data_IF_698886505097
#
_entry.id   IF_698886505097
#
_cell.length_a   1.000
_cell.length_b   1.000
_cell.length_c   1.000
_cell.angle_alpha   90.00
_cell.angle_beta   90.00
_cell.angle_gamma   90.00
#
_symmetry.space_group_name_H-M   'P 1'
#
loop_
_entity.id
_entity.type
_entity.pdbx_description
1 polymer ?
2 non-polymer ?
3 non-polymer ?
4 non-polymer ?
5 water ?
#
# COMPACT_ATOMS: atom_id res chain seq x y z
N UNK A 8 25.42 -8.96 -6.52
CA UNK A 8 24.57 -8.51 -7.62
C UNK A 8 23.14 -9.01 -7.44
N UNK A 9 22.72 -9.90 -8.35
CA UNK A 9 21.38 -10.47 -8.30
C UNK A 9 21.27 -11.57 -7.24
N UNK A 10 22.42 -11.95 -6.69
CA UNK A 10 22.46 -13.00 -5.68
C UNK A 10 21.99 -12.47 -4.32
N UNK A 11 22.18 -11.17 -4.11
CA UNK A 11 21.78 -10.54 -2.85
C UNK A 11 20.26 -10.40 -2.75
N UNK A 12 19.61 -10.28 -3.90
CA UNK A 12 18.16 -10.16 -3.94
C UNK A 12 17.48 -11.49 -3.69
N UNK A 13 18.04 -12.55 -4.28
CA UNK A 13 17.50 -13.90 -4.11
C UNK A 13 17.62 -14.35 -2.66
N UNK A 14 18.67 -13.88 -1.98
CA UNK A 14 18.84 -14.17 -0.57
C UNK A 14 17.83 -13.36 0.26
N UNK A 15 17.52 -12.16 -0.23
CA UNK A 15 16.53 -11.32 0.42
C UNK A 15 15.15 -11.95 0.41
N UNK A 16 14.79 -12.54 -0.72
CA UNK A 16 13.51 -13.23 -0.86
C UNK A 16 13.47 -14.45 0.06
N UNK A 17 14.61 -15.11 0.21
CA UNK A 17 14.71 -16.29 1.08
C UNK A 17 14.52 -15.92 2.54
N UNK A 18 15.18 -14.84 2.96
CA UNK A 18 15.07 -14.36 4.34
C UNK A 18 13.63 -13.98 4.70
N UNK A 19 12.97 -13.25 3.81
CA UNK A 19 11.60 -12.82 4.03
C UNK A 19 10.67 -14.02 4.18
N UNK A 20 10.84 -15.01 3.30
CA UNK A 20 10.08 -16.25 3.40
C UNK A 20 10.43 -17.02 4.66
N UNK A 21 11.68 -16.92 5.08
CA UNK A 21 12.16 -17.62 6.27
C UNK A 21 11.53 -17.11 7.55
N UNK A 22 11.42 -15.79 7.66
CA UNK A 22 10.82 -15.14 8.82
C UNK A 22 9.34 -15.52 8.97
N UNK A 23 8.65 -15.61 7.85
CA UNK A 23 7.23 -15.98 7.83
C UNK A 23 7.04 -17.42 8.31
N UNK A 24 7.96 -18.30 7.94
CA UNK A 24 7.88 -19.69 8.37
C UNK A 24 8.14 -19.81 9.87
N UNK A 25 9.10 -19.05 10.37
CA UNK A 25 9.43 -19.07 11.79
C UNK A 25 8.28 -18.53 12.64
N UNK A 26 7.50 -17.62 12.06
CA UNK A 26 6.38 -17.01 12.78
C UNK A 26 5.05 -17.69 12.47
N UNK A 27 5.12 -18.82 11.75
CA UNK A 27 3.92 -19.55 11.36
C UNK A 27 3.20 -20.15 12.57
N UNK A 28 1.88 -20.27 12.46
CA UNK A 28 1.08 -20.88 13.53
C UNK A 28 1.22 -22.39 13.47
N UNK A 29 1.47 -22.92 12.27
CA UNK A 29 1.71 -24.34 12.06
C UNK A 29 2.48 -24.57 10.77
N UNK A 30 3.78 -24.77 10.88
CA UNK A 30 4.66 -24.94 9.72
C UNK A 30 4.34 -26.23 8.97
N UNK A 31 3.88 -27.24 9.69
CA UNK A 31 3.57 -28.53 9.08
C UNK A 31 2.23 -28.51 8.34
N UNK A 32 1.48 -27.43 8.52
CA UNK A 32 0.17 -27.29 7.89
C UNK A 32 0.24 -26.42 6.65
N UNK A 33 1.42 -25.88 6.37
CA UNK A 33 1.63 -25.04 5.20
C UNK A 33 1.44 -25.83 3.91
N UNK A 34 0.47 -25.39 3.09
CA UNK A 34 0.23 -26.00 1.80
C UNK A 34 1.25 -25.49 0.78
N UNK A 35 2.07 -26.41 0.26
CA UNK A 35 3.15 -26.06 -0.65
C UNK A 35 2.63 -25.58 -2.00
N UNK A 36 1.49 -26.11 -2.44
CA UNK A 36 0.88 -25.66 -3.68
C UNK A 36 0.42 -24.21 -3.55
N UNK A 37 -0.21 -23.90 -2.41
CA UNK A 37 -0.70 -22.56 -2.13
C UNK A 37 0.43 -21.53 -2.13
N UNK A 38 1.38 -21.71 -1.21
CA UNK A 38 2.44 -20.71 -1.04
C UNK A 38 3.47 -20.78 -2.16
N UNK A 39 3.56 -21.92 -2.82
CA UNK A 39 4.47 -22.07 -3.95
C UNK A 39 3.98 -21.26 -5.14
N UNK A 40 2.72 -21.46 -5.50
CA UNK A 40 2.11 -20.74 -6.61
C UNK A 40 1.92 -19.26 -6.31
N UNK A 41 1.65 -18.94 -5.05
CA UNK A 41 1.43 -17.56 -4.65
C UNK A 41 2.69 -16.73 -4.85
N UNK A 42 3.83 -17.29 -4.51
CA UNK A 42 5.12 -16.64 -4.74
C UNK A 42 5.44 -16.64 -6.22
N UNK A 43 5.10 -17.74 -6.90
CA UNK A 43 5.35 -17.89 -8.32
C UNK A 43 4.59 -16.84 -9.15
N UNK A 44 3.37 -16.55 -8.73
CA UNK A 44 2.54 -15.56 -9.42
C UNK A 44 3.04 -14.15 -9.19
N UNK A 45 3.36 -13.83 -7.94
CA UNK A 45 3.87 -12.50 -7.60
C UNK A 45 5.22 -12.24 -8.25
N UNK A 46 6.04 -13.28 -8.36
CA UNK A 46 7.35 -13.18 -8.99
C UNK A 46 7.21 -13.03 -10.51
N UNK A 47 6.30 -13.80 -11.09
CA UNK A 47 6.10 -13.79 -12.53
C UNK A 47 5.40 -12.51 -12.99
N UNK A 48 4.50 -12.01 -12.15
CA UNK A 48 3.83 -10.75 -12.42
C UNK A 48 4.84 -9.61 -12.46
N UNK A 49 5.82 -9.68 -11.56
CA UNK A 49 6.89 -8.72 -11.53
C UNK A 49 7.76 -8.84 -12.77
N UNK A 50 8.07 -10.08 -13.14
CA UNK A 50 8.85 -10.34 -14.34
C UNK A 50 8.12 -9.85 -15.58
N UNK A 51 6.82 -10.11 -15.63
CA UNK A 51 5.99 -9.77 -16.78
C UNK A 51 6.00 -8.27 -17.07
N UNK A 52 5.67 -7.46 -16.08
CA UNK A 52 5.43 -6.03 -16.32
C UNK A 52 6.63 -5.13 -16.05
N UNK A 53 7.75 -5.71 -15.60
CA UNK A 53 8.94 -4.90 -15.34
C UNK A 53 10.12 -5.29 -16.24
N UNK A 54 10.07 -6.48 -16.82
CA UNK A 54 11.18 -6.98 -17.62
C UNK A 54 10.79 -7.22 -19.08
N UNK A 55 9.84 -8.13 -19.27
CA UNK A 55 9.33 -8.49 -20.59
C UNK A 55 8.73 -7.29 -21.31
N UNK A 56 9.18 -7.02 -22.55
CA UNK A 56 8.72 -5.90 -23.38
C UNK A 56 7.20 -5.73 -23.44
N UNK A 57 6.47 -6.79 -23.78
CA UNK A 57 5.02 -6.70 -23.93
C UNK A 57 4.35 -6.28 -22.62
N UNK A 58 4.85 -6.82 -21.52
CA UNK A 58 4.30 -6.50 -20.21
C UNK A 58 4.55 -5.06 -19.81
N UNK A 59 5.73 -4.54 -20.18
CA UNK A 59 6.07 -3.14 -19.90
C UNK A 59 5.16 -2.19 -20.66
N UNK A 60 4.67 -2.64 -21.82
CA UNK A 60 3.78 -1.81 -22.64
C UNK A 60 2.36 -1.79 -22.09
N UNK A 61 1.94 -2.93 -21.54
CA UNK A 61 0.63 -3.03 -20.92
C UNK A 61 0.60 -2.22 -19.61
N UNK A 62 1.74 -2.16 -18.94
CA UNK A 62 1.84 -1.42 -17.69
C UNK A 62 1.84 0.08 -17.91
N UNK A 63 2.60 0.53 -18.92
CA UNK A 63 2.67 1.95 -19.22
C UNK A 63 1.36 2.44 -19.85
N UNK A 64 0.66 1.53 -20.52
CA UNK A 64 -0.61 1.87 -21.13
C UNK A 64 -1.69 2.06 -20.08
N UNK A 65 -1.67 1.20 -19.07
CA UNK A 65 -2.62 1.29 -17.96
C UNK A 65 -2.30 2.51 -17.10
N UNK A 66 -1.01 2.78 -16.93
CA UNK A 66 -0.56 3.91 -16.12
C UNK A 66 -0.89 5.25 -16.77
N UNK A 67 -0.76 5.31 -18.10
CA UNK A 67 -1.10 6.53 -18.84
C UNK A 67 -2.60 6.78 -18.78
N UNK A 68 -3.37 5.69 -18.77
CA UNK A 68 -4.82 5.78 -18.64
C UNK A 68 -5.21 6.34 -17.27
N UNK A 69 -4.52 5.86 -16.23
CA UNK A 69 -4.71 6.37 -14.88
C UNK A 69 -4.30 7.83 -14.80
N UNK A 70 -3.21 8.17 -15.48
CA UNK A 70 -2.71 9.55 -15.48
C UNK A 70 -3.68 10.50 -16.19
N UNK A 71 -4.43 9.98 -17.15
CA UNK A 71 -5.41 10.79 -17.86
C UNK A 71 -6.65 11.02 -17.01
N UNK A 72 -7.03 10.01 -16.24
CA UNK A 72 -8.20 10.11 -15.36
C UNK A 72 -7.96 11.16 -14.27
N UNK A 73 -6.75 11.19 -13.74
CA UNK A 73 -6.39 12.15 -12.71
C UNK A 73 -6.53 13.58 -13.22
N UNK A 74 -6.02 13.82 -14.43
CA UNK A 74 -6.11 15.13 -15.06
C UNK A 74 -7.55 15.55 -15.33
N UNK A 75 -8.37 14.59 -15.76
CA UNK A 75 -9.79 14.83 -15.96
C UNK A 75 -10.44 15.21 -14.63
N UNK A 76 -10.08 14.51 -13.57
CA UNK A 76 -10.59 14.81 -12.25
C UNK A 76 -10.13 16.17 -11.75
N UNK A 77 -8.98 16.61 -12.24
CA UNK A 77 -8.41 17.89 -11.83
C UNK A 77 -9.18 19.09 -12.33
N UNK A 78 -10.14 18.87 -13.22
CA UNK A 78 -11.01 19.95 -13.65
C UNK A 78 -11.95 20.34 -12.52
N UNK A 79 -12.33 19.35 -11.71
CA UNK A 79 -13.21 19.59 -10.58
C UNK A 79 -12.57 20.46 -9.52
N UNK A 80 -11.31 20.16 -9.20
CA UNK A 80 -10.60 20.91 -8.17
C UNK A 80 -10.14 22.27 -8.69
N UNK A 81 -9.95 22.36 -10.00
CA UNK A 81 -9.61 23.62 -10.65
C UNK A 81 -10.77 24.59 -10.56
N UNK A 82 -11.99 24.06 -10.64
CA UNK A 82 -13.18 24.89 -10.53
C UNK A 82 -13.34 25.47 -9.13
N UNK A 83 -13.05 24.66 -8.12
CA UNK A 83 -13.24 25.06 -6.73
C UNK A 83 -12.19 26.05 -6.25
N UNK A 84 -10.94 25.84 -6.64
CA UNK A 84 -9.84 26.62 -6.07
C UNK A 84 -9.21 27.57 -7.08
N UNK A 85 -9.70 27.54 -8.31
CA UNK A 85 -9.31 28.50 -9.33
C UNK A 85 -7.83 28.69 -9.54
N UNK A 86 -7.36 29.92 -9.31
CA UNK A 86 -5.98 30.28 -9.53
C UNK A 86 -5.02 29.79 -8.46
N UNK A 87 -5.55 29.21 -7.39
CA UNK A 87 -4.70 28.66 -6.33
C UNK A 87 -4.11 27.33 -6.75
N UNK A 88 -4.60 26.77 -7.85
CA UNK A 88 -4.03 25.54 -8.41
C UNK A 88 -3.58 25.76 -9.86
N UNK A 89 -3.31 27.01 -10.20
CA UNK A 89 -2.84 27.34 -11.56
C UNK A 89 -1.32 27.49 -11.59
N UNK A 90 -0.79 27.76 -12.79
CA UNK A 90 0.64 27.91 -12.98
C UNK A 90 1.20 29.19 -12.38
N UNK A 91 0.32 30.17 -12.16
CA UNK A 91 0.72 31.45 -11.61
C UNK A 91 1.27 31.30 -10.19
N UNK A 92 0.85 30.24 -9.51
CA UNK A 92 1.29 29.97 -8.14
C UNK A 92 2.79 29.73 -8.07
N UNK A 93 3.34 29.13 -9.12
CA UNK A 93 4.77 28.85 -9.18
C UNK A 93 5.56 30.11 -9.51
N UNK A 94 4.93 31.06 -10.19
CA UNK A 94 5.58 32.31 -10.54
C UNK A 94 5.66 33.24 -9.32
N UNK A 95 4.76 33.04 -8.37
CA UNK A 95 4.69 33.92 -7.20
C UNK A 95 5.37 33.32 -5.97
N UNK A 96 5.03 32.08 -5.65
CA UNK A 96 5.55 31.43 -4.45
C UNK A 96 6.69 30.47 -4.73
N UNK A 97 7.02 30.31 -6.01
CA UNK A 97 8.06 29.40 -6.41
C UNK A 97 7.71 27.96 -6.14
N UNK A 98 8.56 27.27 -5.38
CA UNK A 98 8.32 25.89 -5.01
C UNK A 98 7.13 25.74 -4.09
N UNK A 99 6.88 26.78 -3.29
CA UNK A 99 5.77 26.77 -2.36
C UNK A 99 4.43 27.07 -3.00
N UNK A 100 4.42 27.13 -4.34
CA UNK A 100 3.20 27.39 -5.08
C UNK A 100 2.33 26.15 -5.17
N UNK A 101 2.96 24.99 -4.95
CA UNK A 101 2.25 23.71 -4.99
C UNK A 101 1.56 23.46 -3.65
N UNK A 102 0.27 23.80 -3.57
CA UNK A 102 -0.48 23.67 -2.34
C UNK A 102 -1.09 22.27 -2.20
N UNK A 103 -0.49 21.46 -1.34
CA UNK A 103 -0.88 20.07 -1.15
C UNK A 103 -2.36 19.89 -0.85
N UNK A 104 -2.91 20.77 -0.02
CA UNK A 104 -4.30 20.67 0.41
C UNK A 104 -5.26 20.75 -0.77
N UNK A 105 -4.86 21.45 -1.82
CA UNK A 105 -5.73 21.66 -2.98
C UNK A 105 -5.29 20.82 -4.18
N UNK A 106 -4.05 20.34 -4.17
CA UNK A 106 -3.50 19.61 -5.30
C UNK A 106 -3.69 18.09 -5.17
N UNK A 107 -3.58 17.58 -3.96
CA UNK A 107 -3.58 16.14 -3.74
C UNK A 107 -4.88 15.63 -3.10
N UNK A 108 -5.32 16.30 -2.05
CA UNK A 108 -6.51 15.89 -1.29
C UNK A 108 -7.82 15.81 -2.10
N UNK A 109 -8.07 16.79 -3.01
CA UNK A 109 -9.31 16.66 -3.79
C UNK A 109 -9.33 15.43 -4.69
N UNK A 110 -8.16 14.91 -5.05
CA UNK A 110 -8.07 13.73 -5.89
C UNK A 110 -8.68 12.50 -5.20
N UNK A 111 -8.58 12.45 -3.88
CA UNK A 111 -9.17 11.36 -3.11
C UNK A 111 -10.70 11.37 -3.23
N UNK A 112 -11.26 12.57 -3.36
CA UNK A 112 -12.70 12.73 -3.48
C UNK A 112 -13.20 12.28 -4.84
N UNK A 113 -12.48 12.67 -5.88
CA UNK A 113 -12.86 12.33 -7.26
C UNK A 113 -12.77 10.84 -7.53
N UNK A 114 -11.68 10.22 -7.09
CA UNK A 114 -11.45 8.80 -7.36
C UNK A 114 -12.38 7.91 -6.55
N UNK A 115 -12.79 8.39 -5.38
CA UNK A 115 -13.74 7.66 -4.57
C UNK A 115 -15.10 7.63 -5.26
N UNK A 116 -15.45 8.76 -5.88
CA UNK A 116 -16.69 8.87 -6.64
C UNK A 116 -16.66 7.96 -7.87
N UNK A 117 -15.51 7.94 -8.55
CA UNK A 117 -15.35 7.13 -9.76
C UNK A 117 -15.48 5.65 -9.49
N UNK A 118 -14.79 5.18 -8.45
CA UNK A 118 -14.82 3.76 -8.08
C UNK A 118 -16.23 3.35 -7.69
N UNK A 119 -16.92 4.25 -6.98
CA UNK A 119 -18.30 4.00 -6.57
C UNK A 119 -19.22 3.86 -7.78
N UNK A 120 -18.91 4.59 -8.84
CA UNK A 120 -19.65 4.50 -10.10
C UNK A 120 -19.35 3.18 -10.82
N UNK A 121 -18.08 2.81 -10.85
CA UNK A 121 -17.66 1.58 -11.51
C UNK A 121 -18.16 0.33 -10.78
N UNK A 122 -18.56 0.51 -9.52
CA UNK A 122 -19.18 -0.57 -8.76
C UNK A 122 -20.66 -0.72 -9.13
N UNK A 123 -21.34 0.40 -9.27
CA UNK A 123 -22.75 0.42 -9.64
C UNK A 123 -22.97 -0.18 -11.02
N UNK A 124 -22.06 0.11 -11.94
CA UNK A 124 -22.18 -0.35 -13.32
C UNK A 124 -21.82 -1.83 -13.46
N UNK A 125 -21.17 -2.38 -12.44
CA UNK A 125 -20.79 -3.78 -12.46
C UNK A 125 -19.40 -4.03 -13.04
N UNK A 126 -18.70 -2.95 -13.39
CA UNK A 126 -17.38 -3.06 -13.98
C UNK A 126 -16.35 -3.61 -12.98
N UNK A 127 -16.39 -3.09 -11.76
CA UNK A 127 -15.47 -3.51 -10.72
C UNK A 127 -15.65 -4.99 -10.38
N UNK A 128 -16.90 -5.39 -10.17
CA UNK A 128 -17.20 -6.77 -9.81
C UNK A 128 -16.80 -7.73 -10.92
N UNK A 129 -16.84 -7.25 -12.16
CA UNK A 129 -16.45 -8.07 -13.31
C UNK A 129 -14.95 -8.35 -13.29
N UNK A 130 -14.15 -7.33 -13.03
CA UNK A 130 -12.69 -7.48 -12.99
C UNK A 130 -12.24 -8.31 -11.78
N UNK A 131 -12.86 -8.05 -10.63
CA UNK A 131 -12.56 -8.77 -9.40
C UNK A 131 -12.87 -10.27 -9.52
N UNK A 132 -13.99 -10.57 -10.16
CA UNK A 132 -14.44 -11.95 -10.34
C UNK A 132 -13.45 -12.75 -11.16
N UNK A 133 -12.84 -12.10 -12.15
CA UNK A 133 -11.87 -12.74 -13.02
C UNK A 133 -10.54 -12.98 -12.31
N UNK A 134 -10.01 -11.93 -11.67
CA UNK A 134 -8.76 -12.01 -10.94
C UNK A 134 -8.87 -12.94 -9.72
N UNK A 135 -9.94 -12.78 -8.96
CA UNK A 135 -10.16 -13.59 -7.78
C UNK A 135 -10.36 -15.05 -8.09
N UNK A 136 -10.99 -15.33 -9.23
CA UNK A 136 -11.23 -16.69 -9.66
C UNK A 136 -9.97 -17.36 -10.18
N UNK A 137 -9.06 -16.56 -10.73
CA UNK A 137 -7.80 -17.06 -11.22
C UNK A 137 -6.86 -17.42 -10.08
N UNK A 138 -7.00 -16.72 -8.97
CA UNK A 138 -6.17 -16.96 -7.80
C UNK A 138 -6.56 -18.25 -7.08
N UNK A 139 -7.85 -18.49 -6.95
CA UNK A 139 -8.34 -19.65 -6.21
C UNK A 139 -8.11 -20.96 -6.95
N UNK A 140 -8.18 -20.91 -8.28
CA UNK A 140 -8.01 -22.12 -9.08
C UNK A 140 -6.54 -22.50 -9.22
N UNK A 141 -5.66 -21.57 -8.86
CA UNK A 141 -4.22 -21.79 -8.97
C UNK A 141 -3.56 -21.97 -7.61
N UNK A 142 -4.24 -21.50 -6.56
CA UNK A 142 -3.67 -21.57 -5.21
C UNK A 142 -4.48 -22.48 -4.28
N UNK A 143 -5.72 -22.76 -4.66
CA UNK A 143 -6.58 -23.61 -3.87
C UNK A 143 -7.19 -22.86 -2.70
N UNK A 144 -6.99 -21.55 -2.68
CA UNK A 144 -7.58 -20.69 -1.67
C UNK A 144 -9.09 -20.62 -1.88
N UNK A 145 -9.83 -20.31 -0.83
CA UNK A 145 -11.30 -20.31 -0.88
C UNK A 145 -11.85 -19.17 -1.73
N UNK A 146 -13.14 -19.26 -2.02
CA UNK A 146 -13.81 -18.28 -2.88
C UNK A 146 -13.79 -16.86 -2.32
N UNK A 147 -14.20 -16.71 -1.06
CA UNK A 147 -14.34 -15.38 -0.46
C UNK A 147 -13.02 -14.66 -0.25
N UNK A 148 -12.01 -15.38 0.24
CA UNK A 148 -10.72 -14.76 0.54
C UNK A 148 -9.96 -14.40 -0.74
N UNK A 149 -10.31 -15.06 -1.84
CA UNK A 149 -9.66 -14.81 -3.13
C UNK A 149 -10.22 -13.56 -3.79
N UNK A 150 -11.52 -13.36 -3.65
CA UNK A 150 -12.18 -12.18 -4.21
C UNK A 150 -11.76 -10.94 -3.45
N UNK A 151 -11.57 -11.08 -2.15
CA UNK A 151 -11.15 -9.98 -1.29
C UNK A 151 -9.72 -9.57 -1.62
N UNK A 152 -8.91 -10.56 -1.99
CA UNK A 152 -7.52 -10.30 -2.38
C UNK A 152 -7.47 -9.51 -3.69
N UNK A 153 -8.33 -9.89 -4.63
CA UNK A 153 -8.42 -9.20 -5.90
C UNK A 153 -9.03 -7.80 -5.73
N UNK A 154 -10.03 -7.69 -4.87
CA UNK A 154 -10.69 -6.40 -4.64
C UNK A 154 -9.74 -5.39 -4.03
N UNK A 155 -8.81 -5.87 -3.21
CA UNK A 155 -7.87 -5.00 -2.50
C UNK A 155 -6.88 -4.29 -3.42
N UNK A 156 -6.75 -4.79 -4.64
CA UNK A 156 -5.89 -4.17 -5.63
C UNK A 156 -6.39 -2.75 -5.95
N UNK A 157 -7.70 -2.56 -5.88
CA UNK A 157 -8.32 -1.29 -6.27
C UNK A 157 -8.85 -0.47 -5.09
N UNK A 158 -9.37 -1.13 -4.08
CA UNK A 158 -9.95 -0.41 -2.94
C UNK A 158 -9.27 -0.73 -1.61
N UNK A 159 -9.71 -0.04 -0.56
CA UNK A 159 -9.08 -0.13 0.75
C UNK A 159 -9.38 -1.39 1.54
N UNK A 160 -8.72 -1.52 2.69
CA UNK A 160 -8.81 -2.73 3.51
C UNK A 160 -10.20 -2.93 4.13
N UNK A 161 -10.98 -1.87 4.20
CA UNK A 161 -12.32 -1.95 4.78
C UNK A 161 -13.38 -2.06 3.70
N UNK A 162 -13.07 -1.57 2.51
CA UNK A 162 -14.03 -1.58 1.40
C UNK A 162 -13.97 -2.90 0.62
N UNK A 163 -12.80 -3.53 0.60
CA UNK A 163 -12.59 -4.78 -0.13
C UNK A 163 -13.47 -5.95 0.36
N UNK A 164 -13.55 -6.18 1.69
CA UNK A 164 -14.35 -7.36 2.11
C UNK A 164 -15.84 -7.22 1.86
N UNK A 165 -16.30 -6.05 1.43
CA UNK A 165 -17.72 -5.82 1.19
C UNK A 165 -18.27 -6.66 0.03
N UNK A 166 -17.39 -7.16 -0.82
CA UNK A 166 -17.82 -8.01 -1.94
C UNK A 166 -18.13 -9.43 -1.47
N UNK A 167 -17.78 -9.74 -0.23
CA UNK A 167 -18.04 -11.06 0.32
C UNK A 167 -18.52 -10.97 1.76
N UNK A 168 -19.24 -9.90 2.08
CA UNK A 168 -19.67 -9.65 3.46
C UNK A 168 -20.61 -10.71 4.08
N UNK A 169 -21.43 -11.41 3.27
CA UNK A 169 -22.23 -12.40 4.00
C UNK A 169 -21.46 -13.66 4.37
N UNK A 170 -20.23 -13.80 3.84
CA UNK A 170 -19.41 -14.98 4.11
C UNK A 170 -18.37 -14.71 5.19
N UNK A 171 -18.17 -13.43 5.51
CA UNK A 171 -17.20 -13.02 6.53
C UNK A 171 -17.50 -13.52 7.95
N UNK A 172 -18.78 -13.45 8.40
CA UNK A 172 -19.02 -13.87 9.80
C UNK A 172 -18.68 -15.32 10.09
N UNK A 173 -18.72 -16.19 9.10
CA UNK A 173 -18.52 -17.62 9.33
C UNK A 173 -17.26 -18.19 8.68
N UNK A 174 -16.41 -17.33 8.12
CA UNK A 174 -15.18 -17.82 7.52
C UNK A 174 -14.17 -18.18 8.59
N UNK A 175 -13.25 -19.09 8.26
CA UNK A 175 -12.28 -19.63 9.20
C UNK A 175 -11.27 -18.57 9.66
N UNK A 176 -10.53 -18.88 10.71
CA UNK A 176 -9.51 -17.98 11.24
C UNK A 176 -8.44 -17.67 10.19
N UNK A 177 -8.08 -18.69 9.42
CA UNK A 177 -7.12 -18.54 8.33
C UNK A 177 -7.69 -17.65 7.22
N UNK A 178 -8.99 -17.76 6.99
CA UNK A 178 -9.66 -16.95 5.97
C UNK A 178 -9.75 -15.49 6.38
N UNK A 179 -10.14 -15.25 7.62
CA UNK A 179 -10.24 -13.91 8.17
C UNK A 179 -8.86 -13.25 8.18
N UNK A 180 -7.85 -14.02 8.54
CA UNK A 180 -6.48 -13.52 8.61
C UNK A 180 -5.97 -13.11 7.23
N UNK A 181 -6.36 -13.87 6.20
CA UNK A 181 -5.94 -13.56 4.84
C UNK A 181 -6.62 -12.29 4.34
N UNK A 182 -7.89 -12.12 4.71
CA UNK A 182 -8.65 -10.92 4.36
C UNK A 182 -8.01 -9.69 4.99
N UNK A 183 -7.54 -9.85 6.22
CA UNK A 183 -6.82 -8.77 6.90
C UNK A 183 -5.51 -8.46 6.20
N UNK A 184 -4.79 -9.51 5.80
CA UNK A 184 -3.48 -9.35 5.16
C UNK A 184 -3.60 -8.75 3.75
N UNK A 185 -4.65 -9.12 3.04
CA UNK A 185 -4.89 -8.59 1.71
C UNK A 185 -5.06 -7.09 1.72
N UNK A 186 -5.60 -6.58 2.82
CA UNK A 186 -5.83 -5.15 2.96
C UNK A 186 -4.58 -4.42 3.41
N UNK A 187 -3.80 -5.06 4.26
CA UNK A 187 -2.57 -4.47 4.80
C UNK A 187 -1.45 -4.48 3.77
N UNK A 188 -1.50 -5.43 2.84
CA UNK A 188 -0.47 -5.57 1.82
C UNK A 188 -0.71 -4.60 0.65
N UNK A 189 -1.89 -4.00 0.63
CA UNK A 189 -2.29 -3.14 -0.49
C UNK A 189 -2.70 -1.75 -0.03
N UNK A 190 -2.97 -0.87 -0.99
CA UNK A 190 -3.52 0.44 -0.67
C UNK A 190 -4.93 0.55 -1.23
N UNK A 191 -5.28 1.74 -1.71
CA UNK A 191 -6.57 1.95 -2.36
C UNK A 191 -6.40 2.89 -3.55
N UNK A 192 -7.34 2.85 -4.48
CA UNK A 192 -7.26 3.62 -5.70
C UNK A 192 -7.17 5.12 -5.47
N UNK A 193 -7.86 5.60 -4.44
CA UNK A 193 -7.87 7.01 -4.13
C UNK A 193 -6.52 7.55 -3.73
N UNK A 194 -5.91 6.96 -2.70
CA UNK A 194 -4.59 7.38 -2.24
C UNK A 194 -3.51 7.10 -3.28
N UNK A 195 -3.75 6.10 -4.12
CA UNK A 195 -2.83 5.79 -5.21
C UNK A 195 -2.67 7.00 -6.12
N UNK A 196 -3.80 7.61 -6.45
CA UNK A 196 -3.81 8.80 -7.29
C UNK A 196 -3.21 9.99 -6.55
N UNK A 197 -3.28 9.95 -5.22
CA UNK A 197 -2.70 10.99 -4.41
C UNK A 197 -1.19 10.94 -4.48
N UNK A 198 -0.64 9.76 -4.23
CA UNK A 198 0.80 9.54 -4.26
C UNK A 198 1.36 9.84 -5.65
N UNK A 199 0.59 9.49 -6.67
CA UNK A 199 0.94 9.79 -8.05
C UNK A 199 1.00 11.29 -8.29
N UNK A 200 0.12 12.03 -7.62
CA UNK A 200 0.07 13.48 -7.74
C UNK A 200 1.17 14.15 -6.93
N UNK A 201 1.90 13.34 -6.15
CA UNK A 201 3.00 13.84 -5.33
C UNK A 201 4.34 13.58 -6.01
N UNK A 202 4.31 12.90 -7.15
CA UNK A 202 5.52 12.64 -7.92
C UNK A 202 5.95 11.18 -7.95
N UNK A 203 5.25 10.34 -7.21
CA UNK A 203 5.53 8.90 -7.23
C UNK A 203 5.13 8.33 -8.58
N UNK A 204 6.01 7.54 -9.18
CA UNK A 204 5.76 6.95 -10.48
C UNK A 204 4.55 6.01 -10.46
N UNK A 205 3.60 6.28 -11.35
CA UNK A 205 2.36 5.51 -11.41
C UNK A 205 2.60 4.04 -11.76
N UNK A 206 3.62 3.81 -12.58
CA UNK A 206 3.99 2.45 -12.97
C UNK A 206 4.32 1.59 -11.75
N UNK A 207 4.97 2.20 -10.76
CA UNK A 207 5.36 1.49 -9.54
C UNK A 207 4.17 1.27 -8.62
N UNK A 208 3.25 2.23 -8.61
CA UNK A 208 2.05 2.16 -7.77
C UNK A 208 1.09 1.08 -8.25
N UNK A 209 0.84 1.06 -9.56
CA UNK A 209 -0.04 0.07 -10.17
C UNK A 209 0.56 -1.33 -10.05
N UNK A 210 1.87 -1.44 -10.27
CA UNK A 210 2.56 -2.72 -10.21
C UNK A 210 2.51 -3.30 -8.80
N UNK A 211 2.80 -2.46 -7.80
CA UNK A 211 2.78 -2.88 -6.41
C UNK A 211 1.36 -3.25 -5.96
N UNK A 212 0.37 -2.56 -6.52
CA UNK A 212 -1.03 -2.82 -6.20
C UNK A 212 -1.47 -4.20 -6.66
N UNK A 213 -1.08 -4.58 -7.87
CA UNK A 213 -1.45 -5.87 -8.43
C UNK A 213 -0.65 -7.01 -7.80
N UNK A 214 0.61 -6.76 -7.46
CA UNK A 214 1.46 -7.78 -6.83
C UNK A 214 1.06 -7.98 -5.36
N UNK A 215 0.17 -7.11 -4.87
CA UNK A 215 -0.29 -7.18 -3.50
C UNK A 215 -1.24 -8.34 -3.28
N UNK A 216 -2.04 -8.66 -4.29
CA UNK A 216 -3.02 -9.74 -4.17
C UNK A 216 -2.37 -11.12 -3.97
N UNK A 217 -1.39 -11.50 -4.82
CA UNK A 217 -0.78 -12.79 -4.51
C UNK A 217 0.17 -12.72 -3.32
N UNK A 218 0.79 -11.55 -3.12
CA UNK A 218 1.73 -11.36 -2.03
C UNK A 218 1.03 -11.37 -0.69
N UNK A 219 -0.20 -10.88 -0.65
CA UNK A 219 -1.00 -10.90 0.55
C UNK A 219 -1.38 -12.31 0.93
N UNK A 220 -1.82 -13.09 -0.05
CA UNK A 220 -2.20 -14.48 0.18
C UNK A 220 -0.98 -15.32 0.57
N UNK A 221 0.16 -15.00 -0.04
CA UNK A 221 1.40 -15.71 0.20
C UNK A 221 1.80 -15.76 1.67
N UNK A 222 1.96 -14.59 2.28
CA UNK A 222 2.40 -14.52 3.67
C UNK A 222 1.27 -14.79 4.65
N UNK A 223 0.04 -14.71 4.17
CA UNK A 223 -1.12 -15.05 4.99
C UNK A 223 -1.17 -16.56 5.24
N UNK A 224 -0.91 -17.31 4.19
CA UNK A 224 -0.98 -18.77 4.25
C UNK A 224 0.32 -19.36 4.79
N UNK A 225 1.38 -18.57 4.77
CA UNK A 225 2.65 -18.97 5.36
C UNK A 225 2.59 -18.86 6.87
N UNK A 226 2.10 -17.72 7.35
CA UNK A 226 2.04 -17.44 8.78
C UNK A 226 0.78 -18.01 9.43
N UNK A 227 -0.25 -18.25 8.62
CA UNK A 227 -1.51 -18.76 9.14
C UNK A 227 -2.16 -19.72 8.14
N UNK A 228 -1.66 -20.95 8.04
CA UNK A 228 -2.20 -21.96 7.13
C UNK A 228 -3.61 -22.39 7.51
N UNK A 229 -4.40 -22.80 6.52
CA UNK A 229 -5.75 -23.28 6.80
C UNK A 229 -5.71 -24.61 7.54
N UNK A 230 -6.29 -24.64 8.73
CA UNK A 230 -6.37 -25.87 9.52
C UNK A 230 -7.83 -26.29 9.68
N UNK A 231 -8.75 -25.45 9.21
CA UNK A 231 -10.17 -25.76 9.26
C UNK A 231 -10.70 -26.06 7.86
N UNK A 232 -12.02 -26.20 7.75
CA UNK A 232 -12.67 -26.41 6.45
C UNK A 232 -13.57 -25.24 6.08
N UNK A 233 -13.20 -24.50 5.03
CA UNK A 233 -14.00 -23.37 4.54
C UNK A 233 -15.32 -23.81 3.92
N UNK A 234 -16.24 -22.86 3.76
CA UNK A 234 -17.54 -23.15 3.16
C UNK A 234 -17.56 -22.76 1.68
N UNK A 235 -18.69 -23.03 1.03
CA UNK A 235 -18.89 -22.72 -0.39
C UNK A 235 -17.80 -23.32 -1.26
N UNK A 247 -27.00 -0.60 -2.02
CA UNK A 247 -26.86 -0.23 -3.42
C UNK A 247 -27.69 1.02 -3.75
N UNK A 248 -27.03 2.09 -4.23
CA UNK A 248 -27.66 3.35 -4.60
C UNK A 248 -28.72 3.19 -5.69
N UNK A 249 -29.76 4.03 -5.64
CA UNK A 249 -30.90 3.93 -6.55
C UNK A 249 -30.51 4.18 -8.01
N UNK A 250 -29.47 4.98 -8.22
CA UNK A 250 -29.02 5.29 -9.57
C UNK A 250 -27.53 5.64 -9.60
N UNK A 251 -27.00 5.80 -10.80
CA UNK A 251 -25.57 6.02 -11.01
C UNK A 251 -25.13 7.39 -10.48
N UNK A 252 -26.09 8.31 -10.35
CA UNK A 252 -25.77 9.64 -9.85
C UNK A 252 -25.66 9.62 -8.32
N UNK A 253 -26.48 8.79 -7.69
CA UNK A 253 -26.41 8.60 -6.24
C UNK A 253 -25.12 7.90 -5.86
N UNK A 254 -24.65 7.02 -6.75
CA UNK A 254 -23.41 6.29 -6.53
C UNK A 254 -22.22 7.22 -6.49
N UNK A 255 -22.16 8.15 -7.44
CA UNK A 255 -21.07 9.13 -7.50
C UNK A 255 -21.12 10.07 -6.31
N UNK A 256 -22.32 10.45 -5.88
CA UNK A 256 -22.49 11.35 -4.75
C UNK A 256 -22.03 10.70 -3.44
N UNK A 257 -22.36 9.43 -3.25
CA UNK A 257 -21.98 8.72 -2.06
C UNK A 257 -20.48 8.52 -2.01
N UNK A 258 -19.89 8.27 -3.19
CA UNK A 258 -18.46 8.10 -3.31
C UNK A 258 -17.71 9.38 -2.99
N UNK A 259 -18.22 10.50 -3.48
CA UNK A 259 -17.63 11.80 -3.19
C UNK A 259 -17.67 12.11 -1.69
N UNK A 260 -18.81 11.79 -1.08
CA UNK A 260 -18.98 12.01 0.35
C UNK A 260 -17.98 11.20 1.16
N UNK A 261 -17.85 9.92 0.82
CA UNK A 261 -16.87 9.05 1.45
C UNK A 261 -15.46 9.58 1.25
N UNK A 262 -15.16 10.00 0.03
CA UNK A 262 -13.84 10.54 -0.30
C UNK A 262 -13.54 11.84 0.43
N UNK A 263 -14.57 12.65 0.62
CA UNK A 263 -14.46 13.88 1.41
C UNK A 263 -14.02 13.59 2.84
N UNK A 264 -14.71 12.65 3.48
CA UNK A 264 -14.41 12.28 4.86
C UNK A 264 -12.98 11.77 4.95
N UNK A 265 -12.58 10.99 3.96
CA UNK A 265 -11.22 10.46 3.89
C UNK A 265 -10.20 11.58 3.68
N UNK A 266 -10.53 12.52 2.81
CA UNK A 266 -9.66 13.66 2.53
C UNK A 266 -9.41 14.49 3.79
N UNK A 267 -10.46 14.73 4.56
CA UNK A 267 -10.37 15.50 5.79
C UNK A 267 -9.53 14.80 6.85
N UNK A 268 -9.74 13.49 7.00
CA UNK A 268 -9.00 12.71 7.99
C UNK A 268 -7.51 12.61 7.66
N UNK A 269 -7.20 12.40 6.39
CA UNK A 269 -5.81 12.33 5.95
C UNK A 269 -5.11 13.67 6.17
N UNK A 270 -5.80 14.76 5.82
CA UNK A 270 -5.25 16.09 5.97
C UNK A 270 -4.96 16.47 7.40
N UNK A 271 -5.91 16.17 8.29
CA UNK A 271 -5.72 16.42 9.71
C UNK A 271 -4.58 15.57 10.26
N UNK A 272 -4.48 14.33 9.79
CA UNK A 272 -3.42 13.44 10.24
C UNK A 272 -2.05 13.96 9.83
N UNK A 273 -1.94 14.46 8.61
CA UNK A 273 -0.67 14.99 8.12
C UNK A 273 -0.24 16.24 8.88
N UNK A 274 -1.20 17.11 9.24
CA UNK A 274 -0.87 18.29 10.05
C UNK A 274 -0.33 17.89 11.42
N UNK A 275 -1.00 16.92 12.04
CA UNK A 275 -0.63 16.50 13.38
C UNK A 275 0.66 15.68 13.40
N UNK A 276 0.75 14.68 12.52
CA UNK A 276 1.89 13.77 12.53
C UNK A 276 3.19 14.46 12.16
N UNK A 277 3.17 15.23 11.08
CA UNK A 277 4.34 16.00 10.68
C UNK A 277 4.68 17.02 11.77
N UNK A 278 3.65 17.65 12.32
CA UNK A 278 3.82 18.57 13.44
C UNK A 278 4.44 17.89 14.65
N UNK A 279 3.98 16.69 14.96
CA UNK A 279 4.50 15.93 16.10
C UNK A 279 5.95 15.51 15.89
N UNK A 280 6.29 15.19 14.64
CA UNK A 280 7.66 14.80 14.28
C UNK A 280 8.63 15.96 14.49
N UNK A 281 8.19 17.16 14.16
CA UNK A 281 9.00 18.35 14.35
C UNK A 281 9.24 18.61 15.84
N UNK A 282 8.23 18.30 16.65
CA UNK A 282 8.36 18.40 18.11
C UNK A 282 9.33 17.35 18.63
N UNK A 283 9.21 16.12 18.11
CA UNK A 283 10.06 15.01 18.51
C UNK A 283 11.52 15.29 18.15
N UNK A 284 11.76 15.82 16.95
CA UNK A 284 13.11 16.20 16.53
C UNK A 284 13.69 17.29 17.42
N UNK A 285 12.85 18.20 17.87
CA UNK A 285 13.27 19.27 18.76
C UNK A 285 13.72 18.69 20.09
N UNK A 286 12.96 17.73 20.60
CA UNK A 286 13.29 17.08 21.86
C UNK A 286 14.51 16.18 21.71
N UNK A 287 14.58 15.46 20.59
CA UNK A 287 15.71 14.57 20.30
C UNK A 287 17.01 15.34 20.10
N UNK A 288 16.89 16.61 19.76
CA UNK A 288 18.06 17.46 19.61
C UNK A 288 18.63 17.82 20.97
N UNK A 289 17.75 18.07 21.93
CA UNK A 289 18.16 18.39 23.29
C UNK A 289 18.59 17.17 24.07
N UNK A 290 17.84 16.08 23.92
CA UNK A 290 18.19 14.82 24.57
C UNK A 290 19.49 14.26 24.01
N UNK A 291 19.59 14.26 22.68
CA UNK A 291 20.78 13.78 22.00
C UNK A 291 22.02 14.56 22.39
N UNK A 292 21.83 15.84 22.69
CA UNK A 292 22.93 16.70 23.10
C UNK A 292 23.59 16.25 24.38
N UNK A 293 22.82 15.62 25.25
CA UNK A 293 23.34 15.09 26.51
C UNK A 293 24.35 13.97 26.26
N UNK A 294 24.27 13.35 25.08
CA UNK A 294 25.18 12.27 24.71
C UNK A 294 26.06 12.66 23.54
N UNK A 295 26.30 13.96 23.37
CA UNK A 295 27.19 14.46 22.35
C UNK A 295 26.63 14.45 20.94
N UNK A 296 25.33 14.23 20.81
CA UNK A 296 24.70 14.15 19.49
C UNK A 296 23.54 15.13 19.36
N UNK A 297 23.84 16.44 19.33
CA UNK A 297 22.77 17.45 19.27
C UNK A 297 22.00 17.43 17.96
N UNK A 298 22.58 16.82 16.93
CA UNK A 298 21.95 16.77 15.62
C UNK A 298 21.04 15.56 15.47
N UNK A 299 20.82 14.85 16.58
CA UNK A 299 19.97 13.67 16.59
C UNK A 299 18.53 14.00 16.20
N UNK A 300 18.00 13.22 15.26
CA UNK A 300 16.62 13.39 14.82
C UNK A 300 15.93 12.05 14.62
N UNK A 301 14.63 12.08 14.35
CA UNK A 301 13.86 10.86 14.17
C UNK A 301 14.30 10.11 12.92
N UNK A 302 14.69 10.86 11.90
CA UNK A 302 15.12 10.29 10.63
C UNK A 302 16.41 9.51 10.79
N UNK A 303 17.28 9.97 11.69
CA UNK A 303 18.55 9.29 11.96
C UNK A 303 18.31 7.95 12.64
N UNK A 304 17.44 7.94 13.66
CA UNK A 304 17.10 6.71 14.36
C UNK A 304 16.49 5.68 13.42
N UNK A 305 15.48 6.09 12.64
CA UNK A 305 14.80 5.18 11.72
C UNK A 305 15.73 4.69 10.61
N UNK A 306 16.58 5.59 10.12
CA UNK A 306 17.54 5.22 9.09
C UNK A 306 18.58 4.23 9.60
N UNK A 307 19.08 4.48 10.80
CA UNK A 307 20.10 3.62 11.40
C UNK A 307 19.55 2.25 11.78
N UNK A 308 18.24 2.21 12.03
CA UNK A 308 17.60 0.98 12.51
C UNK A 308 17.04 0.13 11.39
N UNK A 309 16.75 0.76 10.25
CA UNK A 309 16.13 0.06 9.12
C UNK A 309 17.08 -0.11 7.94
N UNK A 310 18.30 0.39 8.09
CA UNK A 310 19.33 0.24 7.07
C UNK A 310 19.64 -1.23 6.71
N UNK A 311 19.77 -2.11 7.72
CA UNK A 311 20.03 -3.51 7.35
C UNK A 311 18.88 -4.12 6.53
N UNK A 312 17.64 -3.76 6.88
CA UNK A 312 16.47 -4.25 6.16
C UNK A 312 16.45 -3.73 4.73
N UNK A 313 16.78 -2.45 4.56
CA UNK A 313 16.84 -1.81 3.26
C UNK A 313 17.93 -2.43 2.41
N UNK A 314 19.08 -2.71 3.03
CA UNK A 314 20.20 -3.33 2.34
C UNK A 314 19.87 -4.77 1.95
N UNK A 315 19.00 -5.40 2.73
CA UNK A 315 18.60 -6.78 2.50
C UNK A 315 17.72 -6.94 1.26
N UNK A 316 16.96 -5.90 0.94
CA UNK A 316 15.99 -5.99 -0.15
C UNK A 316 16.51 -5.40 -1.47
N UNK A 317 17.79 -5.02 -1.49
CA UNK A 317 18.43 -4.63 -2.75
C UNK A 317 18.92 -3.21 -2.84
N UNK A 318 18.88 -2.47 -1.73
CA UNK A 318 19.36 -1.10 -1.72
C UNK A 318 20.86 -1.06 -1.49
N UNK A 319 21.59 -0.37 -2.37
CA UNK A 319 23.06 -0.23 -2.28
C UNK A 319 23.50 0.23 -0.90
N UNK A 320 24.70 -0.19 -0.50
CA UNK A 320 25.24 0.09 0.84
C UNK A 320 25.27 1.58 1.15
N UNK A 321 25.61 2.40 0.14
CA UNK A 321 25.74 3.84 0.34
C UNK A 321 24.41 4.58 0.23
N UNK A 322 23.32 3.84 0.13
CA UNK A 322 21.99 4.43 0.06
C UNK A 322 21.01 3.73 1.01
N UNK A 323 21.52 2.77 1.77
CA UNK A 323 20.68 1.96 2.66
C UNK A 323 20.16 2.78 3.85
N UNK A 324 20.96 3.73 4.30
CA UNK A 324 20.58 4.55 5.46
C UNK A 324 19.43 5.50 5.13
N UNK A 325 19.52 6.17 3.99
CA UNK A 325 18.48 7.09 3.54
C UNK A 325 17.19 6.33 3.23
N UNK A 326 17.33 5.17 2.60
CA UNK A 326 16.18 4.33 2.27
C UNK A 326 15.51 3.79 3.53
N UNK A 327 16.29 3.66 4.60
CA UNK A 327 15.77 3.17 5.87
C UNK A 327 14.85 4.17 6.54
N UNK A 328 15.12 5.46 6.32
CA UNK A 328 14.33 6.53 6.90
C UNK A 328 12.87 6.46 6.45
N UNK A 329 12.69 6.20 5.16
CA UNK A 329 11.37 6.20 4.55
C UNK A 329 10.60 4.91 4.89
N UNK A 330 11.29 3.79 4.83
CA UNK A 330 10.69 2.49 5.14
C UNK A 330 10.30 2.40 6.60
N UNK A 331 11.16 2.89 7.48
CA UNK A 331 10.89 2.88 8.90
C UNK A 331 9.74 3.79 9.28
N UNK A 332 9.66 4.94 8.62
CA UNK A 332 8.62 5.92 8.90
C UNK A 332 7.24 5.38 8.49
N UNK A 333 7.21 4.65 7.40
CA UNK A 333 5.99 3.99 6.92
C UNK A 333 5.50 2.95 7.92
N UNK A 334 6.43 2.30 8.61
CA UNK A 334 6.09 1.24 9.55
C UNK A 334 5.60 1.79 10.89
N UNK A 335 6.32 2.77 11.41
CA UNK A 335 6.00 3.31 12.73
C UNK A 335 4.82 4.28 12.69
N UNK A 336 4.49 4.76 11.50
CA UNK A 336 3.35 5.67 11.32
C UNK A 336 2.41 5.15 10.24
N UNK A 337 2.48 5.76 9.06
CA UNK A 337 1.75 5.25 7.91
C UNK A 337 2.46 5.63 6.60
N UNK A 338 2.05 5.00 5.51
CA UNK A 338 2.75 5.14 4.24
C UNK A 338 2.56 6.52 3.61
N UNK A 339 1.52 7.23 4.04
CA UNK A 339 1.25 8.56 3.51
C UNK A 339 2.27 9.56 4.03
N UNK A 340 2.59 9.46 5.32
CA UNK A 340 3.60 10.32 5.93
C UNK A 340 4.99 10.00 5.35
N UNK A 341 5.23 8.73 5.05
CA UNK A 341 6.49 8.30 4.46
C UNK A 341 6.64 8.87 3.06
N UNK A 342 5.58 8.74 2.26
CA UNK A 342 5.57 9.25 0.90
C UNK A 342 5.74 10.77 0.85
N UNK A 343 5.27 11.44 1.89
CA UNK A 343 5.35 12.90 1.96
C UNK A 343 6.79 13.36 2.15
N UNK A 344 7.58 12.55 2.84
CA UNK A 344 8.99 12.87 3.09
C UNK A 344 9.88 12.38 1.95
N UNK A 345 9.39 11.39 1.21
CA UNK A 345 10.16 10.76 0.12
C UNK A 345 9.95 11.49 -1.21
N UNK A 346 8.81 12.16 -1.32
CA UNK A 346 8.46 12.90 -2.54
C UNK A 346 9.48 13.95 -2.99
N UNK A 347 10.06 14.73 -2.05
CA UNK A 347 11.10 15.67 -2.49
C UNK A 347 12.31 14.99 -3.14
N UNK A 348 12.55 13.73 -2.82
CA UNK A 348 13.70 13.00 -3.36
C UNK A 348 13.41 12.52 -4.79
N UNK A 349 12.23 12.84 -5.29
CA UNK A 349 11.85 12.45 -6.65
C UNK A 349 11.87 13.65 -7.59
N UNK A 350 12.45 14.75 -7.12
CA UNK A 350 12.57 15.96 -7.92
C UNK A 350 14.04 16.35 -8.11
N UNK A 351 14.27 17.41 -8.87
CA UNK A 351 15.63 17.89 -9.12
C UNK A 351 16.18 18.62 -7.90
N UNK A 352 15.29 19.02 -6.99
CA UNK A 352 15.69 19.72 -5.78
C UNK A 352 15.83 18.74 -4.61
N UNK A 353 16.29 17.53 -4.92
CA UNK A 353 16.46 16.50 -3.91
C UNK A 353 17.77 16.68 -3.14
N UNK A 354 17.70 16.59 -1.80
CA UNK A 354 18.89 16.74 -0.96
C UNK A 354 19.92 15.64 -1.20
N UNK A 355 19.44 14.45 -1.55
CA UNK A 355 20.31 13.33 -1.88
C UNK A 355 19.85 12.66 -3.17
N UNK A 356 20.70 12.67 -4.18
CA UNK A 356 20.38 12.02 -5.46
C UNK A 356 20.49 10.51 -5.32
N UNK A 357 19.37 9.82 -5.47
CA UNK A 357 19.35 8.37 -5.33
C UNK A 357 19.33 7.70 -6.70
N UNK A 358 19.84 6.46 -6.75
CA UNK A 358 19.81 5.70 -7.99
C UNK A 358 18.38 5.37 -8.37
N UNK A 359 18.14 5.15 -9.65
CA UNK A 359 16.80 4.88 -10.15
C UNK A 359 16.24 3.57 -9.58
N UNK A 360 17.13 2.63 -9.27
CA UNK A 360 16.72 1.37 -8.70
C UNK A 360 16.29 1.54 -7.25
N UNK A 361 17.00 2.39 -6.52
CA UNK A 361 16.70 2.66 -5.11
C UNK A 361 15.36 3.37 -4.98
N UNK A 362 15.07 4.27 -5.90
CA UNK A 362 13.80 4.99 -5.92
C UNK A 362 12.64 4.00 -6.12
N UNK A 363 12.86 2.99 -6.95
CA UNK A 363 11.85 1.98 -7.21
C UNK A 363 11.59 1.12 -5.98
N UNK A 364 12.67 0.70 -5.32
CA UNK A 364 12.58 -0.15 -4.14
C UNK A 364 11.82 0.53 -3.00
N UNK A 365 12.12 1.80 -2.77
CA UNK A 365 11.45 2.59 -1.74
C UNK A 365 9.96 2.73 -2.06
N UNK A 366 9.65 2.94 -3.33
CA UNK A 366 8.27 3.10 -3.78
C UNK A 366 7.42 1.85 -3.53
N UNK A 367 7.99 0.69 -3.85
CA UNK A 367 7.28 -0.58 -3.69
C UNK A 367 7.14 -0.98 -2.22
N UNK A 368 8.18 -0.73 -1.43
CA UNK A 368 8.20 -1.12 -0.01
C UNK A 368 7.26 -0.25 0.81
N UNK A 369 6.98 0.94 0.31
CA UNK A 369 6.08 1.87 1.00
C UNK A 369 4.63 1.62 0.61
N UNK A 370 4.42 1.04 -0.56
CA UNK A 370 3.08 0.92 -1.14
C UNK A 370 2.22 -0.12 -0.41
N UNK A 371 1.77 0.24 0.79
CA UNK A 371 0.90 -0.64 1.55
C UNK A 371 0.35 0.00 2.81
N UNK A 372 -0.80 -0.49 3.28
CA UNK A 372 -1.44 0.03 4.49
C UNK A 372 -0.91 -0.65 5.75
N UNK A 373 0.12 -1.48 5.59
CA UNK A 373 0.67 -2.26 6.69
C UNK A 373 1.30 -1.39 7.77
N UNK A 374 0.49 -1.05 8.78
CA UNK A 374 0.98 -0.38 9.98
C UNK A 374 0.08 -0.70 11.17
N UNK A 375 0.51 -0.34 12.37
CA UNK A 375 -0.22 -0.68 13.58
C UNK A 375 -1.57 0.03 13.66
N UNK A 376 -1.64 1.24 13.12
CA UNK A 376 -2.86 2.03 13.21
C UNK A 376 -3.98 1.48 12.32
N UNK A 377 -3.60 0.64 11.37
CA UNK A 377 -4.58 0.05 10.46
C UNK A 377 -5.35 -1.08 11.14
N UNK A 378 -4.84 -1.55 12.27
CA UNK A 378 -5.53 -2.58 13.05
C UNK A 378 -6.81 -2.03 13.66
N UNK A 379 -6.74 -0.80 14.17
CA UNK A 379 -7.90 -0.14 14.75
C UNK A 379 -8.97 0.09 13.69
N UNK A 380 -8.51 0.37 12.47
CA UNK A 380 -9.41 0.56 11.34
C UNK A 380 -10.02 -0.77 10.92
N UNK A 381 -9.23 -1.84 11.03
CA UNK A 381 -9.74 -3.19 10.73
C UNK A 381 -10.74 -3.66 11.78
N UNK A 382 -10.54 -3.24 13.01
CA UNK A 382 -11.48 -3.55 14.09
C UNK A 382 -12.86 -2.92 13.86
N UNK A 383 -12.85 -1.71 13.30
CA UNK A 383 -14.09 -0.98 13.07
C UNK A 383 -14.80 -1.41 11.80
N UNK A 384 -14.12 -1.26 10.66
CA UNK A 384 -14.71 -1.56 9.37
C UNK A 384 -15.02 -3.03 9.17
N UNK A 385 -13.99 -3.87 9.23
CA UNK A 385 -14.15 -5.31 9.05
C UNK A 385 -14.92 -5.92 10.21
N UNK A 386 -14.87 -5.25 11.36
CA UNK A 386 -15.56 -5.71 12.55
C UNK A 386 -17.06 -5.50 12.49
N UNK A 387 -17.50 -4.49 11.74
CA UNK A 387 -18.92 -4.22 11.60
C UNK A 387 -19.59 -5.29 10.74
N UNK A 388 -18.80 -5.93 9.88
CA UNK A 388 -19.28 -6.99 9.01
C UNK A 388 -19.43 -8.30 9.78
N UNK A 389 -18.78 -8.37 10.94
CA UNK A 389 -18.82 -9.56 11.78
C UNK A 389 -18.49 -9.20 13.22
N UNK A 390 -19.47 -8.64 13.94
CA UNK A 390 -19.25 -8.11 15.30
C UNK A 390 -18.75 -9.15 16.29
N UNK A 391 -19.07 -10.42 16.07
CA UNK A 391 -18.65 -11.49 16.98
C UNK A 391 -17.24 -12.00 16.65
N UNK A 392 -16.57 -11.32 15.73
CA UNK A 392 -15.23 -11.72 15.30
C UNK A 392 -14.18 -10.66 15.59
N UNK A 393 -14.58 -9.59 16.30
CA UNK A 393 -13.67 -8.52 16.65
C UNK A 393 -12.55 -9.01 17.57
N UNK A 394 -12.84 -10.07 18.32
CA UNK A 394 -11.84 -10.67 19.19
C UNK A 394 -10.72 -11.29 18.39
N UNK A 395 -11.09 -12.01 17.33
CA UNK A 395 -10.13 -12.66 16.45
C UNK A 395 -9.31 -11.64 15.67
N UNK A 396 -9.93 -10.52 15.32
CA UNK A 396 -9.24 -9.46 14.58
C UNK A 396 -8.17 -8.81 15.46
N UNK A 397 -8.52 -8.53 16.71
CA UNK A 397 -7.57 -7.92 17.63
C UNK A 397 -6.41 -8.85 17.96
N UNK A 398 -6.69 -10.15 17.96
CA UNK A 398 -5.69 -11.14 18.30
C UNK A 398 -4.67 -11.32 17.18
N UNK A 399 -5.13 -11.37 15.93
CA UNK A 399 -4.25 -11.59 14.79
C UNK A 399 -3.71 -10.28 14.22
N UNK A 400 -4.09 -9.16 14.83
CA UNK A 400 -3.71 -7.85 14.36
C UNK A 400 -2.24 -7.66 14.04
N UNK A 401 -1.38 -7.86 15.04
CA UNK A 401 0.07 -7.65 14.88
C UNK A 401 0.68 -8.61 13.86
N UNK A 402 0.28 -9.88 13.89
CA UNK A 402 0.78 -10.86 12.93
C UNK A 402 0.37 -10.48 11.51
N UNK A 403 -0.82 -9.91 11.37
CA UNK A 403 -1.33 -9.52 10.06
C UNK A 403 -0.58 -8.32 9.49
N UNK A 404 -0.15 -7.42 10.38
CA UNK A 404 0.66 -6.27 9.97
C UNK A 404 2.03 -6.73 9.49
N UNK A 405 2.63 -7.65 10.24
CA UNK A 405 3.91 -8.24 9.86
C UNK A 405 3.81 -8.91 8.49
N UNK A 406 2.74 -9.67 8.29
CA UNK A 406 2.53 -10.36 7.03
C UNK A 406 2.35 -9.38 5.87
N UNK A 407 1.64 -8.28 6.13
CA UNK A 407 1.48 -7.23 5.14
C UNK A 407 2.79 -6.51 4.86
N UNK A 408 3.61 -6.33 5.90
CA UNK A 408 4.92 -5.72 5.76
C UNK A 408 5.84 -6.58 4.90
N UNK A 409 5.84 -7.88 5.16
CA UNK A 409 6.68 -8.81 4.42
C UNK A 409 6.30 -8.85 2.94
N UNK A 410 5.02 -8.65 2.66
CA UNK A 410 4.53 -8.62 1.28
C UNK A 410 5.04 -7.40 0.54
N UNK A 411 4.99 -6.24 1.19
CA UNK A 411 5.52 -5.02 0.60
C UNK A 411 7.02 -5.11 0.37
N UNK A 412 7.73 -5.74 1.30
CA UNK A 412 9.17 -5.91 1.19
C UNK A 412 9.52 -6.90 0.08
N UNK A 413 8.73 -7.96 -0.05
CA UNK A 413 8.96 -8.96 -1.09
C UNK A 413 8.75 -8.37 -2.48
N UNK A 414 7.69 -7.59 -2.64
CA UNK A 414 7.39 -6.94 -3.91
C UNK A 414 8.51 -5.96 -4.29
N UNK A 415 9.12 -5.35 -3.28
CA UNK A 415 10.21 -4.41 -3.50
C UNK A 415 11.48 -5.14 -3.91
N UNK A 416 11.72 -6.29 -3.31
CA UNK A 416 12.87 -7.12 -3.63
C UNK A 416 12.77 -7.65 -5.06
N UNK A 417 11.56 -8.07 -5.42
CA UNK A 417 11.29 -8.55 -6.76
C UNK A 417 11.44 -7.43 -7.79
N UNK A 418 10.94 -6.24 -7.44
CA UNK A 418 11.05 -5.08 -8.32
C UNK A 418 12.50 -4.69 -8.54
N UNK A 419 13.28 -4.67 -7.46
CA UNK A 419 14.68 -4.32 -7.53
C UNK A 419 15.51 -5.34 -8.28
N UNK A 420 15.03 -6.59 -8.31
CA UNK A 420 15.73 -7.68 -9.00
C UNK A 420 15.70 -7.50 -10.51
N UNK A 421 14.51 -7.26 -11.06
CA UNK A 421 14.33 -7.12 -12.50
C UNK A 421 14.72 -5.72 -12.99
N UNK A 422 15.21 -4.89 -12.07
CA UNK A 422 15.67 -3.56 -12.42
C UNK A 422 17.16 -3.39 -12.09
#
# INVERSE_FOLDING_TARGET
>A
GPAVPRMSLFMSCCGMAVLLGIAVLLSSNRKAINLRTVGGAFAIQFSLGAFILYVPWGQELLRGFSDAVSNVINYGNDGTSFLFGGLVSGKMFEVFGGGGFIFAFRVLPTLIFFSALISVLYYLGVMQWVIRILGGGLQKALGTSRAESMSAAANIFVGQTEAPLVVRPFVPKMTQSELFAVMCGGLASIAGGVLAGYASMGVKIEYLVAASFMAAPGGLLFAKLMMPETEKPQDNEDITLDGGDDKPANVIDAAAGGASAGLQLALNVGAMLIAFIGLIALINGMLGGIGGWFGMPELKLEMLLGWLFAPLAFLIGVPWNEATVAGEFIGLKTVANEFVAYSQFAPYLTEAAPVVLSEKTKAIISFALCGFANLSSIAILLGGLGSLAPKRRGDIARMGVKAVIAGTLSNLMAATIAGFFLSF
#
